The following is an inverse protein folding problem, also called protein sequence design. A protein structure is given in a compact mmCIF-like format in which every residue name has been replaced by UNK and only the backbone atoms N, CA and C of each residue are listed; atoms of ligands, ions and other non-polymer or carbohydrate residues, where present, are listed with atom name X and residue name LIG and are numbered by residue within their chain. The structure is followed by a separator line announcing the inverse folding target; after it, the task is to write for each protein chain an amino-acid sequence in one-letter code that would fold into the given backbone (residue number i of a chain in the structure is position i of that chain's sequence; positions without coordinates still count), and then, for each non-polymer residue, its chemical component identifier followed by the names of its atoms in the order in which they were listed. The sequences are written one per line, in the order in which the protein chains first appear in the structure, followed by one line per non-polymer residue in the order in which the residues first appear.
data_IF_346008750864
#
_entry.id   IF_346008750864
#
_cell.length_a   1.000
_cell.length_b   1.000
_cell.length_c   1.000
_cell.angle_alpha   90.00
_cell.angle_beta   90.00
_cell.angle_gamma   90.00
#
_symmetry.space_group_name_H-M   'P 1'
#
loop_
_entity.id
_entity.type
_entity.pdbx_description
1 polymer ?
#
# COMPACT_ATOMS: atom_id res chain seq x y z
N UNK A 1 1.53 0.30 25.94
CA UNK A 1 1.60 0.17 25.61
C UNK A 1 1.46 0.28 24.34
N UNK A 2 1.29 1.04 23.71
CA UNK A 2 0.66 1.01 22.62
C UNK A 2 1.50 1.97 22.07
N UNK A 3 2.27 2.99 22.64
CA UNK A 3 2.49 4.29 22.18
C UNK A 3 4.01 3.35 20.80
N UNK A 4 4.37 2.62 20.98
CA UNK A 4 5.30 2.51 19.96
C UNK A 4 4.42 2.05 18.38
N UNK A 5 2.82 1.59 18.76
CA UNK A 5 2.05 1.61 17.52
C UNK A 5 1.90 2.72 16.93
N UNK A 6 1.80 3.89 17.82
CA UNK A 6 1.32 5.28 17.59
C UNK A 6 2.63 6.02 16.34
N UNK A 7 3.73 5.45 16.95
CA UNK A 7 5.30 5.87 15.89
C UNK A 7 5.91 5.17 15.62
N UNK A 8 4.91 4.10 15.36
CA UNK A 8 6.23 2.52 14.20
C UNK A 8 4.86 2.55 13.12
N UNK A 9 5.09 2.95 12.32
CA UNK A 9 4.37 1.79 10.62
C UNK A 9 4.51 1.18 10.72
N UNK A 10 3.91 -0.30 10.32
CA UNK A 10 4.43 -1.22 9.42
C UNK A 10 4.60 -0.60 8.13
N UNK A 11 5.44 -1.34 7.53
CA UNK A 11 5.50 -0.73 6.23
C UNK A 11 4.06 -1.40 5.07
N UNK A 12 3.69 -2.21 5.71
CA UNK A 12 1.87 -2.91 5.52
C UNK A 12 1.10 -1.94 5.47
N UNK A 13 1.02 -1.02 6.83
CA UNK A 13 0.33 0.09 7.17
C UNK A 13 0.62 1.13 6.74
N UNK A 14 1.77 1.67 6.10
CA UNK A 14 1.74 2.57 5.26
C UNK A 14 1.51 2.77 3.99
N UNK A 15 1.45 1.34 3.55
CA UNK A 15 0.95 0.88 1.89
C UNK A 15 -0.53 0.89 2.28
N UNK A 16 -1.41 0.36 2.83
CA UNK A 16 -2.86 0.32 2.83
C UNK A 16 -3.06 1.62 3.54
N UNK A 17 -2.57 2.44 3.93
CA UNK A 17 -3.38 3.69 4.12
C UNK A 17 -3.05 4.53 2.77
N UNK A 18 -1.48 4.30 2.05
CA UNK A 18 -1.43 5.13 0.86
C UNK A 18 -2.63 4.65 -0.32
N UNK A 19 -3.01 3.33 -0.57
CA UNK A 19 -3.70 3.17 -1.13
C UNK A 19 -5.27 3.88 -1.07
N UNK A 20 -5.59 3.46 0.85
CA UNK A 20 -6.94 4.18 1.02
C UNK A 20 -7.13 5.13 0.53
N UNK A 21 -6.23 6.23 1.14
CA UNK A 21 -6.18 7.56 0.37
C UNK A 21 -6.38 7.78 -1.15
N UNK A 22 -5.79 7.22 -2.22
CA UNK A 22 -5.76 7.37 -3.34
C UNK A 22 -7.38 6.87 -3.78
N UNK A 23 -7.89 5.72 -3.18
CA UNK A 23 -9.15 5.19 -3.38
C UNK A 23 -10.07 6.18 -2.87
N UNK A 24 -10.18 6.74 -2.24
CA UNK A 24 -11.10 7.82 -1.44
C UNK A 24 -11.16 8.77 -2.16
N UNK A 25 -9.49 9.16 -2.52
CA UNK A 25 -9.76 10.18 -3.88
C UNK A 25 -10.65 10.29 -4.98
N UNK A 26 -10.51 9.05 -5.45
CA UNK A 26 -11.22 8.55 -7.10
C UNK A 26 -12.71 7.92 -6.55
N UNK A 27 -12.65 7.79 -5.70
CA UNK A 27 -14.21 7.19 -5.11
C UNK A 27 -14.49 5.97 -6.06
N UNK A 28 -13.13 5.09 -5.81
CA UNK A 28 -13.34 3.83 -6.37
C UNK A 28 -12.28 3.02 -6.08
N UNK A 29 -12.37 1.68 -5.31
CA UNK A 29 -11.25 0.77 -5.01
C UNK A 29 -10.35 0.42 -6.09
N UNK A 30 -10.56 0.71 -7.30
CA UNK A 30 -9.91 0.30 -7.91
C UNK A 30 -9.29 1.27 -8.64
N UNK A 31 -7.36 1.45 -8.72
CA UNK A 31 -6.76 2.99 -9.29
C UNK A 31 -5.80 2.80 -9.76
N UNK A 32 -5.30 3.23 -10.85
CA UNK A 32 -3.80 3.34 -11.47
C UNK A 32 -2.85 4.04 -10.55
N UNK A 33 -1.88 3.11 -9.89
CA UNK A 33 -0.91 4.25 -9.30
C UNK A 33 -0.12 5.03 -9.61
N UNK A 34 0.07 6.62 -9.21
CA UNK A 34 0.54 7.57 -9.48
C UNK A 34 1.67 7.49 -9.93
N UNK A 35 2.50 6.64 -8.54
CA UNK A 35 3.99 6.93 -8.89
C UNK A 35 4.76 5.16 -9.28
N UNK A 36 5.76 5.55 -9.63
CA UNK A 36 6.59 3.86 -9.92
C UNK A 36 6.85 3.60 -8.49
N UNK A 37 6.87 2.17 -8.58
CA UNK A 37 7.28 1.53 -7.35
C UNK A 37 8.90 2.21 -6.66
N UNK A 38 9.62 2.23 -7.32
CA UNK A 38 10.32 2.74 -6.68
C UNK A 38 10.26 4.46 -6.09
N UNK A 39 9.55 5.10 -6.56
CA UNK A 39 9.13 6.25 -6.14
C UNK A 39 8.03 6.68 -4.77
N UNK A 40 7.39 5.36 -5.01
CA UNK A 40 6.05 5.29 -4.02
C UNK A 40 7.42 4.98 -2.74
N UNK A 41 7.72 3.99 -2.95
CA UNK A 41 9.24 3.67 -1.86
C UNK A 41 10.03 5.07 -1.01
N UNK A 42 10.12 5.55 -1.54
CA UNK A 42 10.71 7.06 -1.37
C UNK A 42 10.20 7.74 -0.83
N UNK A 43 8.74 7.67 -1.18
CA UNK A 43 7.73 8.51 -0.63
C UNK A 43 7.48 8.07 0.55
N UNK A 44 6.91 6.96 1.00
CA UNK A 44 6.64 6.33 2.17
C UNK A 44 7.92 6.12 2.91
N UNK A 45 8.68 6.38 2.35
CA UNK A 45 10.21 6.07 3.20
C UNK A 45 10.29 4.87 3.80
N UNK A 46 10.53 4.49 2.91
CA UNK A 46 10.66 2.83 3.45
C UNK A 46 11.47 2.20 1.79
N UNK A 47 12.42 0.98 2.49
CA UNK A 47 13.18 0.05 1.85
C UNK A 47 12.42 -0.36 0.69
N UNK A 48 12.70 -0.28 -0.80
CA UNK A 48 11.90 -1.11 -1.75
C UNK A 48 11.55 -2.62 -1.75
N UNK A 49 12.88 -2.83 -1.07
CA UNK A 49 12.90 -4.57 -1.44
C UNK A 49 11.98 -5.11 -0.50
N UNK A 50 11.53 -4.41 0.60
CA UNK A 50 11.07 -4.83 2.13
C UNK A 50 9.32 -4.70 1.18
N UNK A 51 9.03 -3.10 1.27
CA UNK A 51 7.63 -2.78 0.33
C UNK A 51 7.22 -4.00 -0.82
N UNK A 52 8.44 -4.39 -1.15
CA UNK A 52 7.97 -5.18 -2.99
C UNK A 52 7.29 -6.70 -1.74
N UNK A 53 8.09 -7.25 -0.72
CA UNK A 53 7.72 -8.14 -0.03
C UNK A 53 6.11 -7.98 0.88
N UNK A 54 5.96 -7.04 0.86
CA UNK A 54 5.15 -6.36 1.44
C UNK A 54 4.11 -6.75 0.84
N UNK A 55 3.97 -5.70 -0.82
CA UNK A 55 2.86 -5.82 -1.82
C UNK A 55 2.74 -7.63 -2.19
N UNK A 56 3.40 -8.34 -2.11
CA UNK A 56 3.45 -9.57 -2.22
C UNK A 56 2.73 -10.66 -1.41
N UNK A 57 2.90 -9.90 -0.24
CA UNK A 57 2.03 -11.05 0.79
C UNK A 57 0.38 -9.85 0.72
N UNK A 58 0.53 -8.79 0.87
CA UNK A 58 -0.97 -8.42 0.56
C UNK A 58 -1.90 -9.14 -0.91
N UNK A 59 -1.33 -9.51 -1.57
CA UNK A 59 -1.52 -10.02 -2.66
C UNK A 59 -1.90 -11.50 -2.27
N UNK A 60 -1.23 -11.75 -2.09
CA UNK A 60 -1.41 -13.48 -1.45
C UNK A 60 -2.65 -13.48 0.01
N UNK A 61 -2.72 -12.72 0.33
CA UNK A 61 -3.53 -12.92 1.99
C UNK A 61 -4.78 -12.12 1.03
N UNK A 62 -5.05 -11.57 0.02
CA UNK A 62 -6.28 -10.97 -0.95
C UNK A 62 -6.90 -9.93 0.17
N UNK A 63 -5.64 -9.60 -0.29
CA UNK A 63 -5.95 -7.74 0.85
C UNK A 63 -6.30 -6.86 -0.60
N UNK A 64 -5.56 -7.39 -1.56
CA UNK A 64 -5.00 -5.94 -2.94
C UNK A 64 -5.01 -7.33 -3.80
N UNK A 65 -5.13 -6.53 -5.13
CA UNK A 65 -4.74 -7.27 -6.51
C UNK A 65 -4.30 -6.39 -7.52
N UNK A 66 -3.45 -6.62 -8.58
CA UNK A 66 -2.19 -5.76 -8.71
C UNK A 66 -2.38 -6.56 -9.90
N UNK A 67 -2.16 -5.80 -11.16
CA UNK A 67 -2.19 -5.91 -12.45
C UNK A 67 -0.93 -5.07 -12.91
N UNK A 68 0.10 -4.83 -13.46
CA UNK A 68 0.72 -3.98 -13.58
C UNK A 68 1.04 -2.56 -13.04
N UNK A 69 0.18 -1.67 -13.17
CA UNK A 69 0.15 -0.41 -12.54
C UNK A 69 -1.39 -0.28 -11.53
N UNK A 70 -2.29 -1.38 -12.32
CA UNK A 70 -3.12 -0.88 -11.32
C UNK A 70 -3.52 -1.64 -10.20
N UNK A 71 -3.93 -1.27 -8.99
CA UNK A 71 -4.26 -1.66 -7.80
C UNK A 71 -5.91 -1.73 -7.56
N UNK A 72 -6.28 -2.45 -6.84
CA UNK A 72 -7.77 -2.93 -6.78
C UNK A 72 -7.60 -3.18 -5.00
N UNK A 73 -8.44 -2.47 -4.28
CA UNK A 73 -8.22 -2.84 -2.61
C UNK A 73 -9.63 -3.97 -2.77
N UNK A 74 -9.84 -4.87 -2.08
CA UNK A 74 -10.64 -6.22 -1.66
C UNK A 74 -11.37 -5.28 -0.79
N UNK A 75 -12.04 -4.82 -0.29
CA UNK A 75 -13.09 -4.46 1.20
C UNK A 75 -14.27 -5.43 1.21
N UNK A 76 -14.31 -5.90 2.19
CA UNK A 76 -15.42 -6.54 2.88
C UNK A 76 -16.59 -5.78 3.38
#
# INVERSE_FOLDING_TARGET
MRIELLTKRSIRDKLLGYFSLISTRNLNTSFELPLSLTDLADYLSVDRSAMMRELKLLKEDGIIEKSGNMIRLNRN
#
